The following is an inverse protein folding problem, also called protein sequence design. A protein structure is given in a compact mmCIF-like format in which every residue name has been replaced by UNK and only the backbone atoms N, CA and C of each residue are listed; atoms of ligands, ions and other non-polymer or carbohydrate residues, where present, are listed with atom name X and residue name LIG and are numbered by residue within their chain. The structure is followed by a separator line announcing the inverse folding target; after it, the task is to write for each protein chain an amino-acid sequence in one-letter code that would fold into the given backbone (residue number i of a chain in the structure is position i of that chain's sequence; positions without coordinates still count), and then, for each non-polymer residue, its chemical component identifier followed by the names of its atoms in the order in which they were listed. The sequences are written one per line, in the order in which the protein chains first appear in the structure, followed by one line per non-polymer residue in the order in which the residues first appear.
data_IF_705848846333
#
_entry.id   IF_705848846333
#
_cell.length_a   1.000
_cell.length_b   1.000
_cell.length_c   1.000
_cell.angle_alpha   90.00
_cell.angle_beta   90.00
_cell.angle_gamma   90.00
#
_symmetry.space_group_name_H-M   'P 1'
#
loop_
_entity.id
_entity.type
_entity.pdbx_description
1 polymer ?
#
# COMPACT_ATOMS: atom_id res chain seq x y z
N UNK A 1 12.88 2.89 -20.74
CA UNK A 1 12.16 1.96 -20.43
C UNK A 1 10.76 1.78 -19.57
N UNK A 2 9.95 1.27 -19.72
CA UNK A 2 8.62 1.71 -18.81
C UNK A 2 8.98 0.93 -17.69
N UNK A 3 8.81 1.97 -16.77
CA UNK A 3 9.04 1.24 -15.03
C UNK A 3 7.83 0.19 -14.38
N UNK A 4 8.13 0.09 -12.92
CA UNK A 4 6.89 -0.52 -13.22
C UNK A 4 6.02 0.22 -12.59
N UNK A 5 5.76 1.29 -12.60
CA UNK A 5 4.17 2.47 -12.34
C UNK A 5 3.53 2.21 -13.15
N UNK A 6 3.56 1.21 -14.34
CA UNK A 6 3.10 1.09 -15.62
C UNK A 6 2.35 -0.52 -15.53
N UNK A 7 3.18 -1.63 -14.37
CA UNK A 7 1.98 -2.81 -14.21
C UNK A 7 0.85 -2.72 -13.68
N UNK A 8 0.26 -3.80 -14.09
CA UNK A 8 -1.45 -3.83 -13.76
C UNK A 8 -1.22 -3.96 -12.34
N UNK A 9 -0.57 -3.84 -11.45
CA UNK A 9 -1.58 -3.78 -9.84
C UNK A 9 -0.99 -2.04 -9.28
N UNK A 10 0.29 -1.49 -10.43
CA UNK A 10 0.58 -0.06 -9.79
C UNK A 10 -0.67 1.28 -10.91
N UNK A 11 -0.78 0.81 -11.92
CA UNK A 11 -1.24 1.97 -13.05
C UNK A 11 -2.91 2.14 -12.52
N UNK A 12 -2.64 3.40 -12.41
CA UNK A 12 -4.23 4.06 -11.88
C UNK A 12 -4.04 3.58 -10.35
N UNK A 13 -3.45 3.24 -9.59
CA UNK A 13 -3.42 2.62 -8.21
C UNK A 13 -2.44 2.98 -7.35
N UNK A 14 -1.13 2.69 -7.46
CA UNK A 14 0.10 3.42 -6.76
C UNK A 14 -0.24 4.62 -6.79
N UNK A 15 0.60 5.34 -5.61
CA UNK A 15 0.26 6.93 -6.05
C UNK A 15 1.50 7.55 -4.81
N UNK A 16 1.45 9.16 -4.36
CA UNK A 16 2.34 9.60 -3.52
C UNK A 16 3.87 9.29 -4.14
N UNK A 17 4.25 9.61 -5.24
CA UNK A 17 5.92 9.68 -5.70
C UNK A 17 6.43 10.86 -5.19
N UNK A 18 5.42 12.20 -5.40
CA UNK A 18 5.54 13.38 -5.27
C UNK A 18 5.91 13.57 -3.61
N UNK A 19 5.65 12.76 -2.89
CA UNK A 19 6.14 12.97 -1.59
C UNK A 19 7.31 12.46 -0.83
N UNK A 20 7.80 11.08 -1.75
CA UNK A 20 8.78 10.77 -1.61
C UNK A 20 10.09 11.76 -2.28
N UNK A 21 9.88 12.16 -3.86
CA UNK A 21 10.73 13.38 -4.23
C UNK A 21 10.91 14.83 -3.39
N UNK A 22 9.92 15.06 -2.85
CA UNK A 22 9.96 15.55 -1.85
C UNK A 22 11.22 15.59 -0.46
N UNK A 23 10.78 14.13 0.06
CA UNK A 23 11.49 13.77 1.16
C UNK A 23 12.64 13.69 0.75
N UNK A 24 13.00 12.99 -0.18
CA UNK A 24 14.63 12.81 -0.99
C UNK A 24 15.18 14.31 -1.21
N UNK A 25 14.90 15.32 -1.48
CA UNK A 25 14.89 16.91 -2.14
C UNK A 25 15.76 16.88 -0.91
N UNK A 26 14.52 16.74 0.39
CA UNK A 26 14.76 17.68 1.87
C UNK A 26 16.03 16.90 2.29
N UNK A 27 16.33 15.48 2.21
CA UNK A 27 17.54 14.57 2.93
C UNK A 27 18.51 15.28 2.09
N UNK A 28 18.30 15.36 0.43
CA UNK A 28 20.06 15.65 0.12
C UNK A 28 20.34 17.20 0.29
N UNK A 29 19.88 18.11 0.66
CA UNK A 29 20.50 19.60 0.97
C UNK A 29 20.49 19.36 2.67
N UNK A 30 20.93 18.48 3.48
CA UNK A 30 21.07 18.40 5.11
C UNK A 30 22.38 17.20 4.48
N UNK A 31 22.24 15.75 3.86
CA UNK A 31 23.29 14.81 3.78
C UNK A 31 23.28 14.38 2.37
N UNK A 32 24.06 15.13 1.62
CA UNK A 32 23.91 14.79 0.41
C UNK A 32 24.51 13.31 -0.43
N UNK A 33 24.18 12.17 -0.97
CA UNK A 33 24.36 11.21 -1.51
C UNK A 33 24.42 10.06 0.02
N UNK A 34 23.77 10.36 0.85
CA UNK A 34 24.22 9.66 1.87
C UNK A 34 22.73 8.38 2.10
N UNK A 35 21.59 8.77 2.21
CA UNK A 35 20.30 8.09 2.05
C UNK A 35 19.93 7.88 0.77
N UNK A 36 19.54 6.47 0.65
CA UNK A 36 18.89 5.56 -0.35
C UNK A 36 17.52 6.43 -0.94
N UNK A 37 17.34 5.74 -2.09
CA UNK A 37 15.23 6.16 -2.21
C UNK A 37 14.78 5.14 -1.42
N UNK A 38 15.31 3.92 -1.74
CA UNK A 38 15.09 2.14 -1.04
C UNK A 38 14.46 2.98 0.39
N UNK A 39 15.31 3.49 1.19
CA UNK A 39 15.49 3.32 2.67
C UNK A 39 14.39 4.31 3.07
N UNK A 40 14.24 5.58 2.40
CA UNK A 40 13.60 6.39 2.32
C UNK A 40 12.01 6.26 2.50
N UNK A 41 11.54 5.51 1.39
CA UNK A 41 10.19 4.39 1.67
C UNK A 41 10.20 3.70 2.67
N UNK A 42 11.17 3.24 3.36
CA UNK A 42 10.98 1.80 4.04
C UNK A 42 10.90 2.80 5.85
N UNK A 43 11.39 4.10 5.81
CA UNK A 43 11.37 4.86 7.20
C UNK A 43 9.71 5.20 6.87
N UNK A 44 9.45 5.64 6.01
CA UNK A 44 7.81 6.77 5.47
C UNK A 44 6.61 5.35 5.49
N UNK A 45 7.13 3.91 5.20
CA UNK A 45 6.53 2.88 6.23
C UNK A 45 6.48 2.99 7.04
N UNK A 46 7.53 2.46 8.03
CA UNK A 46 7.44 2.32 9.61
C UNK A 46 6.67 3.57 10.33
N UNK A 47 7.36 4.90 10.02
CA UNK A 47 6.47 6.46 10.41
C UNK A 47 5.17 6.34 10.10
N UNK A 48 4.23 5.55 9.00
CA UNK A 48 3.29 5.64 8.69
C UNK A 48 2.78 4.74 9.93
N UNK A 49 3.04 3.98 10.50
CA UNK A 49 2.77 2.81 11.32
C UNK A 49 2.77 3.46 12.38
N UNK A 50 3.40 3.83 12.92
CA UNK A 50 3.50 4.55 14.53
C UNK A 50 2.81 5.53 14.18
N UNK A 51 2.33 6.83 13.26
CA UNK A 51 1.77 7.82 13.57
C UNK A 51 0.40 7.73 13.22
N UNK A 52 -0.08 6.44 12.76
CA UNK A 52 -1.21 5.67 12.64
C UNK A 52 -1.38 4.75 14.45
N UNK A 53 -0.42 4.65 15.20
CA UNK A 53 -0.99 4.27 16.44
C UNK A 53 -0.38 2.62 15.98
N UNK A 54 0.02 2.27 15.35
CA UNK A 54 1.27 1.41 15.10
C UNK A 54 2.12 0.83 15.94
N UNK A 55 3.19 -0.29 16.04
CA UNK A 55 4.32 -0.52 16.46
C UNK A 55 4.79 0.80 16.28
N UNK A 56 6.50 0.89 16.67
CA UNK A 56 7.34 1.80 16.54
C UNK A 56 8.20 0.48 16.31
N UNK A 57 9.53 0.56 15.44
CA UNK A 57 10.90 -0.12 15.39
C UNK A 57 11.84 0.16 14.87
N UNK A 58 13.34 0.18 15.40
CA UNK A 58 14.20 0.28 14.64
C UNK A 58 14.47 -0.16 13.03
N UNK A 59 15.07 0.48 12.51
CA UNK A 59 15.15 0.15 10.50
C UNK A 59 16.61 -0.04 10.76
N UNK A 60 17.06 -0.69 10.24
CA UNK A 60 18.40 -0.64 9.58
C UNK A 60 18.40 -0.22 8.21
N UNK A 61 19.21 0.72 7.90
CA UNK A 61 18.99 1.84 6.66
C UNK A 61 20.69 1.44 5.87
N UNK A 62 20.60 0.33 5.40
CA UNK A 62 21.97 -0.26 4.43
C UNK A 62 21.62 -0.42 3.08
N UNK A 63 19.97 -0.17 2.66
CA UNK A 63 19.41 -0.59 1.32
C UNK A 63 19.91 0.16 0.06
N UNK A 64 20.58 -0.24 -0.72
CA UNK A 64 20.65 0.59 -1.73
C UNK A 64 20.00 0.77 -2.98
N UNK A 65 19.91 2.30 -4.17
CA UNK A 65 18.69 1.89 -4.92
C UNK A 65 19.43 1.14 -6.43
N UNK A 66 18.30 0.58 -6.85
CA UNK A 66 18.32 -0.48 -7.63
C UNK A 66 18.78 0.67 -9.14
N UNK A 67 19.54 -0.20 -10.23
CA UNK A 67 20.15 0.63 -11.55
C UNK A 67 19.14 0.67 -12.22
N UNK A 68 17.78 -0.56 -12.26
CA UNK A 68 16.80 -0.95 -13.27
C UNK A 68 15.43 -1.26 -12.47
N UNK A 69 14.44 -1.28 -12.92
CA UNK A 69 12.90 -1.35 -12.88
C UNK A 69 12.85 -2.43 -14.08
N UNK A 70 11.57 -3.20 -13.38
CA UNK A 70 10.98 -3.94 -14.06
C UNK A 70 9.73 -4.74 -13.96
N UNK A 71 8.75 -4.56 -14.93
CA UNK A 71 7.52 -4.63 -15.19
C UNK A 71 7.31 -5.24 -15.18
N UNK A 72 7.86 -6.89 -15.35
CA UNK A 72 7.58 -8.01 -15.52
C UNK A 72 7.83 -8.51 -14.41
N UNK A 73 8.59 -8.70 -13.32
CA UNK A 73 8.88 -8.81 -12.21
C UNK A 73 7.98 -8.57 -11.24
N UNK A 74 7.03 -7.20 -11.15
CA UNK A 74 6.23 -6.80 -10.27
C UNK A 74 4.86 -7.77 -11.40
N UNK A 75 4.37 -7.70 -12.31
CA UNK A 75 3.60 -8.64 -12.82
C UNK A 75 3.64 -10.20 -12.29
N UNK A 76 4.61 -10.57 -12.07
CA UNK A 76 4.60 -12.00 -11.25
C UNK A 76 4.78 -11.94 -9.88
N UNK A 77 5.01 -11.08 -9.47
CA UNK A 77 4.94 -11.22 -8.05
C UNK A 77 3.96 -9.93 -7.45
N UNK A 78 3.33 -9.38 -7.77
CA UNK A 78 2.02 -8.65 -7.38
C UNK A 78 0.97 -9.92 -6.84
N UNK A 79 0.15 -9.42 -5.81
CA UNK A 79 -1.37 -10.39 -5.69
C UNK A 79 -2.35 -9.95 -6.29
N UNK A 80 -3.34 -10.92 -7.00
CA UNK A 80 -4.38 -10.02 -7.12
C UNK A 80 -5.29 -9.76 -5.73
N UNK A 81 -6.35 -9.40 -5.79
CA UNK A 81 -7.63 -9.00 -4.61
C UNK A 81 -8.30 -10.20 -4.70
N UNK A 82 -8.26 -10.83 -6.54
CA UNK A 82 -8.80 -12.22 -6.17
C UNK A 82 -8.34 -13.62 -6.17
N UNK A 83 -6.98 -13.44 -5.68
CA UNK A 83 -6.34 -14.48 -5.39
C UNK A 83 -6.88 -15.49 -4.14
N UNK A 84 -6.69 -16.95 -4.31
CA UNK A 84 -7.18 -17.47 -2.92
C UNK A 84 -5.72 -17.63 -2.07
N UNK A 85 -6.27 -18.31 -1.07
CA UNK A 85 -5.72 -18.70 0.07
C UNK A 85 -4.21 -19.15 -0.01
N UNK A 86 -4.24 -20.27 -0.64
CA UNK A 86 -3.23 -21.24 -1.33
C UNK A 86 -2.35 -20.56 -2.22
N UNK A 87 -2.55 -19.55 -3.24
CA UNK A 87 -1.82 -18.82 -4.12
C UNK A 87 -1.24 -17.82 -3.58
N UNK A 88 -1.53 -17.14 -2.16
CA UNK A 88 -1.23 -16.07 -1.62
C UNK A 88 0.25 -17.14 -0.44
N UNK A 89 -0.20 -18.42 -0.45
CA UNK A 89 0.83 -18.72 0.67
C UNK A 89 1.81 -19.25 0.04
N UNK A 90 1.35 -20.26 -1.69
CA UNK A 90 2.65 -20.22 -2.37
C UNK A 90 3.85 -19.26 -2.65
N UNK A 91 2.86 -17.83 -3.13
CA UNK A 91 3.60 -16.65 -3.40
C UNK A 91 4.60 -16.05 -2.33
N UNK A 92 4.30 -16.13 -0.97
CA UNK A 92 4.98 -15.83 -0.22
C UNK A 92 6.48 -16.28 0.36
N UNK A 93 5.99 -18.08 0.08
CA UNK A 93 7.09 -18.74 0.10
C UNK A 93 8.37 -18.66 -0.75
N UNK A 94 8.08 -17.77 -1.65
CA UNK A 94 8.57 -17.54 -2.90
C UNK A 94 9.75 -16.35 -2.20
N UNK A 95 9.48 -15.96 -1.26
CA UNK A 95 10.02 -14.82 -0.19
C UNK A 95 10.71 -15.42 1.30
N UNK A 96 10.55 -16.69 1.08
CA UNK A 96 11.00 -17.51 2.12
C UNK A 96 10.05 -16.35 3.58
N UNK A 97 8.64 -16.10 3.30
CA UNK A 97 7.92 -15.88 4.10
C UNK A 97 6.35 -16.85 4.49
N UNK A 98 6.82 -16.72 5.65
CA UNK A 98 5.85 -17.97 6.19
C UNK A 98 4.23 -17.26 6.28
N UNK A 99 3.20 -18.24 6.53
CA UNK A 99 1.93 -18.26 6.87
C UNK A 99 1.56 -17.11 7.65
N UNK A 100 1.83 -17.04 8.99
CA UNK A 100 2.05 -15.74 9.79
C UNK A 100 2.67 -14.71 9.33
N UNK A 101 3.65 -14.53 8.48
CA UNK A 101 4.34 -13.18 7.69
C UNK A 101 2.59 -12.63 7.01
N UNK A 102 2.22 -13.97 6.12
CA UNK A 102 1.28 -13.41 5.19
C UNK A 102 0.09 -12.95 6.02
N UNK A 103 -0.40 -13.64 7.28
CA UNK A 103 -1.54 -12.88 8.10
C UNK A 103 -1.17 -11.32 8.52
N UNK A 104 0.45 -11.20 8.84
CA UNK A 104 0.85 -10.07 9.46
C UNK A 104 0.74 -9.16 8.24
N UNK A 105 1.17 -9.32 7.34
CA UNK A 105 1.03 -8.22 6.36
C UNK A 105 -0.03 -8.25 5.88
N UNK A 106 -1.16 -9.01 5.47
CA UNK A 106 -2.81 -8.76 5.28
C UNK A 106 -3.21 -7.77 6.41
N UNK A 107 -2.85 -7.83 7.79
CA UNK A 107 -3.12 -6.04 8.63
C UNK A 107 -3.09 -4.58 7.94
N UNK A 108 -1.85 -4.66 6.79
CA UNK A 108 -1.61 -3.35 6.63
C UNK A 108 -3.25 -2.81 6.09
N UNK A 109 -4.05 -3.77 5.24
CA UNK A 109 -5.26 -3.00 4.93
C UNK A 109 -6.32 -2.82 5.83
N UNK A 110 -5.43 -2.75 6.77
CA UNK A 110 -6.20 -1.41 7.83
C UNK A 110 -6.54 -0.34 7.69
N UNK A 111 -5.71 0.33 7.24
CA UNK A 111 -5.22 1.71 6.59
C UNK A 111 -4.99 1.74 5.21
N UNK A 112 -6.17 2.83 4.52
CA UNK A 112 -6.01 3.17 3.11
C UNK A 112 -7.08 3.10 1.98
N UNK A 113 -7.51 2.75 0.95
CA UNK A 113 -8.51 2.44 0.14
C UNK A 113 -8.19 1.14 -0.31
N UNK A 114 -9.14 0.86 -1.23
CA UNK A 114 -9.14 0.14 -2.36
C UNK A 114 -9.99 0.33 -3.56
N UNK A 115 -9.21 0.22 -4.64
CA UNK A 115 -10.62 0.80 -6.02
C UNK A 115 -12.04 -0.24 -5.73
N UNK A 116 -12.72 0.12 -6.13
CA UNK A 116 -14.49 -0.98 -6.60
C UNK A 116 -14.37 -1.51 -7.08
N UNK A 117 -13.48 -1.99 -8.05
CA UNK A 117 -13.07 -3.32 -9.03
C UNK A 117 -12.40 -4.53 -8.44
N UNK A 118 -12.03 -4.23 -7.11
CA UNK A 118 -11.06 -5.12 -6.37
C UNK A 118 -12.50 -5.93 -5.44
N UNK A 119 -13.45 -5.73 -5.24
CA UNK A 119 -14.75 -6.04 -4.20
C UNK A 119 -15.59 -6.51 -4.88
N UNK A 120 -16.36 -6.05 -6.49
CA UNK A 120 -17.39 -6.21 -7.26
C UNK A 120 -17.52 -7.33 -7.51
N UNK A 121 -16.49 -8.25 -7.83
CA UNK A 121 -16.79 -9.96 -8.28
C UNK A 121 -17.08 -10.50 -7.23
N UNK A 122 -16.48 -10.16 -5.72
CA UNK A 122 -16.97 -11.10 -4.66
C UNK A 122 -18.77 -10.32 -4.60
N UNK A 123 -19.06 -8.92 -4.76
CA UNK A 123 -20.75 -8.35 -4.44
C UNK A 123 -21.37 -8.84 -5.53
N UNK A 124 -21.15 -9.50 -7.00
CA UNK A 124 -22.00 -10.12 -7.80
C UNK A 124 -21.85 -11.16 -8.45
N UNK A 125 -20.84 -11.39 -8.91
CA UNK A 125 -19.95 -12.50 -9.45
C UNK A 125 -18.98 -13.32 -8.63
N UNK A 126 -19.05 -14.18 -7.42
CA UNK A 126 -17.91 -14.79 -6.71
C UNK A 126 -17.63 -15.70 -7.79
N UNK A 127 -16.84 -16.02 -8.12
CA UNK A 127 -16.11 -17.72 -8.59
C UNK A 127 -16.86 -17.96 -9.78
N UNK A 128 -17.64 -16.66 -10.45
CA UNK A 128 -18.10 -17.14 -11.92
C UNK A 128 -19.79 -17.88 -11.55
N UNK A 129 -19.94 -17.82 -10.28
CA UNK A 129 -21.38 -18.08 -9.58
C UNK A 129 -22.63 -17.51 -10.15
N UNK A 130 -22.78 -15.95 -10.70
CA UNK A 130 -23.53 -15.12 -10.25
C UNK A 130 -23.94 -14.90 -9.35
N UNK A 131 -23.63 -14.96 -8.47
CA UNK A 131 -24.11 -14.63 -7.20
C UNK A 131 -22.81 -13.80 -6.10
N UNK A 132 -23.36 -13.23 -5.10
CA UNK A 132 -22.47 -12.75 -4.52
C UNK A 132 -21.99 -13.76 -3.72
N UNK A 133 -20.33 -13.42 -2.94
CA UNK A 133 -19.65 -14.23 -1.89
C UNK A 133 -20.73 -14.45 -0.95
N UNK A 134 -20.53 -16.27 -0.57
CA UNK A 134 -21.41 -16.06 1.02
C UNK A 134 -20.23 -15.96 2.45
N UNK A 135 -18.92 -16.21 2.05
CA UNK A 135 -18.60 -15.43 3.39
C UNK A 135 -18.69 -14.10 3.36
N UNK A 136 -19.42 -13.11 2.69
CA UNK A 136 -19.38 -11.85 2.68
C UNK A 136 -20.76 -11.31 3.71
N UNK A 137 -20.37 -10.35 4.77
CA UNK A 137 -21.23 -10.22 5.64
C UNK A 137 -22.35 -9.47 5.38
N UNK A 138 -23.74 -10.32 5.88
CA UNK A 138 -24.47 -9.55 4.79
C UNK A 138 -25.32 -8.18 5.11
N UNK A 139 -25.25 -7.50 5.79
CA UNK A 139 -25.42 -6.12 6.05
C UNK A 139 -24.45 -4.97 5.78
N UNK A 140 -23.55 -5.73 5.75
CA UNK A 140 -22.44 -4.80 5.07
C UNK A 140 -22.48 -5.35 3.27
N UNK A 141 -22.89 -6.20 2.76
CA UNK A 141 -22.77 -6.68 1.31
C UNK A 141 -24.04 -5.46 1.00
N UNK A 142 -25.10 -5.41 1.56
CA UNK A 142 -26.22 -4.52 1.24
C UNK A 142 -25.97 -3.02 1.30
N UNK A 143 -25.08 -3.17 2.24
CA UNK A 143 -24.37 -1.13 2.35
C UNK A 143 -23.52 -1.01 1.03
N UNK A 144 -22.68 -1.95 0.48
CA UNK A 144 -21.56 -1.89 -0.45
C UNK A 144 -22.29 -1.88 -1.98
N UNK A 145 -23.57 -2.70 -2.45
CA UNK A 145 -24.41 -2.82 -3.53
C UNK A 145 -25.26 -1.36 -3.42
N UNK A 146 -25.48 -1.06 -2.23
CA UNK A 146 -26.50 0.52 -2.32
C UNK A 146 -25.04 1.61 -3.11
N UNK A 147 -24.03 1.34 -2.57
CA UNK A 147 -22.68 2.45 -3.29
C UNK A 147 -22.14 2.15 -4.70
N UNK A 148 -22.35 0.86 -4.96
CA UNK A 148 -21.82 0.42 -5.96
C UNK A 148 -22.71 -0.68 -6.66
N UNK A 149 -23.58 0.26 -7.33
CA UNK A 149 -24.34 -0.58 -8.34
C UNK A 149 -24.12 -1.10 -9.57
N UNK A 150 -24.29 -2.05 -9.75
CA UNK A 150 -24.25 -3.27 -10.77
C UNK A 150 -24.32 -2.59 -12.17
N UNK A 151 -24.94 -1.69 -12.41
CA UNK A 151 -25.48 -1.13 -14.11
C UNK A 151 -25.66 0.57 -14.34
N UNK A 152 -24.82 1.80 -12.55
CA UNK A 152 -24.28 2.63 -12.83
C UNK A 152 -22.59 2.36 -12.70
N UNK A 153 -22.27 2.68 -13.42
CA UNK A 153 -20.87 2.60 -13.39
C UNK A 153 -20.18 3.39 -12.27
N UNK A 154 -19.12 2.48 -11.60
CA UNK A 154 -18.97 3.19 -10.12
C UNK A 154 -18.93 4.26 -10.16
N UNK A 155 -20.09 4.64 -9.03
CA UNK A 155 -20.64 6.32 -8.23
C UNK A 155 -18.94 6.35 -7.26
N UNK A 156 -17.79 6.11 -7.85
CA UNK A 156 -16.39 6.11 -7.44
C UNK A 156 -16.05 8.15 -7.68
N UNK A 157 -16.46 8.54 -6.70
CA UNK A 157 -16.38 9.79 -7.51
C UNK A 157 -14.77 10.10 -7.12
N UNK A 158 -13.73 10.58 -8.26
CA UNK A 158 -12.23 10.67 -7.90
C UNK A 158 -12.03 11.40 -6.36
N UNK A 159 -12.16 12.18 -5.73
CA UNK A 159 -12.19 12.66 -4.43
C UNK A 159 -12.57 11.43 -3.24
N UNK A 160 -13.57 10.57 -3.46
CA UNK A 160 -14.51 9.85 -2.37
C UNK A 160 -14.16 8.44 -2.77
N UNK A 161 -13.08 8.01 -2.81
CA UNK A 161 -13.03 6.78 -3.14
C UNK A 161 -13.92 5.52 -2.57
N UNK A 162 -14.11 4.51 -3.35
CA UNK A 162 -15.16 3.81 -2.85
C UNK A 162 -14.78 2.62 -1.80
N UNK A 163 -14.75 2.71 -0.42
CA UNK A 163 -14.43 2.55 1.08
C UNK A 163 -14.64 1.04 0.97
N UNK A 164 -13.84 0.17 0.44
CA UNK A 164 -13.85 -1.49 0.82
C UNK A 164 -13.44 -2.37 2.15
N UNK A 165 -12.23 -1.12 2.39
CA UNK A 165 -11.34 -1.27 3.54
C UNK A 165 -10.69 -0.18 3.61
N UNK A 166 -11.01 -0.34 5.29
CA UNK A 166 -10.35 1.24 5.97
C UNK A 166 -10.86 1.93 7.23
N UNK A 167 -10.86 1.69 7.72
CA UNK A 167 -11.84 2.14 9.16
C UNK A 167 -10.76 3.73 9.44
N UNK A 168 -11.23 4.82 9.33
CA UNK A 168 -11.02 6.04 9.53
C UNK A 168 -9.89 6.60 9.03
N UNK A 169 -11.11 7.72 7.85
CA UNK A 169 -10.25 8.49 7.59
C UNK A 169 -9.66 9.75 7.73
N UNK A 170 -10.43 10.39 9.31
CA UNK A 170 -9.56 11.20 10.17
C UNK A 170 -8.25 11.34 10.64
N UNK A 171 -7.85 10.02 10.52
CA UNK A 171 -6.17 9.77 11.02
C UNK A 171 -5.12 11.10 10.27
N UNK A 172 -4.99 10.23 8.55
CA UNK A 172 -4.41 10.97 7.55
C UNK A 172 -4.37 12.42 7.60
N UNK A 173 -5.27 13.49 8.23
CA UNK A 173 -5.38 14.90 7.90
C UNK A 173 -4.67 15.46 9.07
N UNK A 174 -4.63 14.97 9.80
CA UNK A 174 -4.03 15.31 11.44
C UNK A 174 -2.49 15.02 11.82
N UNK A 175 -1.75 14.10 10.95
CA UNK A 175 -0.90 13.37 11.39
C UNK A 175 1.19 14.66 10.81
N UNK A 176 0.52 15.89 10.91
CA UNK A 176 1.55 16.97 10.50
C UNK A 176 2.97 16.27 10.20
N UNK A 177 3.21 15.79 9.27
CA UNK A 177 4.38 15.56 8.40
C UNK A 177 5.36 16.94 8.43
N UNK A 178 4.80 17.67 8.59
CA UNK A 178 6.04 19.22 8.26
C UNK A 178 6.12 19.35 9.86
N UNK A 179 6.05 19.11 10.60
CA UNK A 179 6.23 19.70 12.10
C UNK A 179 7.35 18.85 12.83
N UNK A 180 8.08 17.63 12.15
CA UNK A 180 9.26 17.14 13.06
C UNK A 180 10.57 17.12 11.93
N UNK A 181 10.11 17.50 10.82
CA UNK A 181 11.30 17.49 9.61
C UNK A 181 12.43 17.41 9.87
N UNK A 182 13.21 19.04 10.59
CA UNK A 182 14.44 18.93 11.24
C UNK A 182 15.21 18.02 11.80
N UNK A 183 14.22 17.49 12.58
CA UNK A 183 15.34 16.45 13.72
C UNK A 183 14.58 15.12 13.08
N UNK A 184 14.13 14.72 12.44
CA UNK A 184 14.01 13.31 11.20
C UNK A 184 15.32 13.44 10.02
N UNK A 185 15.20 14.84 9.85
CA UNK A 185 16.14 14.53 8.65
C UNK A 185 17.72 14.49 9.32
N UNK A 186 17.94 15.48 10.53
CA UNK A 186 19.17 15.43 10.97
C UNK A 186 19.30 13.65 11.61
N UNK A 187 19.05 12.87 12.46
CA UNK A 187 19.15 11.97 12.72
C UNK A 187 18.86 11.14 11.94
N UNK A 188 18.14 10.60 10.81
CA UNK A 188 18.37 9.89 9.32
C UNK A 188 19.63 10.24 9.18
N UNK A 189 20.46 11.01 8.65
CA UNK A 189 21.66 11.07 8.15
C UNK A 189 22.67 11.04 8.53
N UNK A 190 22.31 10.01 10.54
CA UNK A 190 23.57 9.71 11.48
C UNK A 190 23.19 8.33 11.69
N UNK A 191 22.08 7.49 11.09
CA UNK A 191 22.11 6.49 11.44
C UNK A 191 22.41 5.80 9.40
N UNK A 192 22.13 6.37 8.74
CA UNK A 192 22.56 6.04 7.39
C UNK A 192 23.86 5.62 7.08
N UNK A 193 24.98 6.64 7.72
CA UNK A 193 26.39 6.32 8.21
C UNK A 193 27.58 5.10 9.14
N UNK A 194 26.08 4.79 9.51
CA UNK A 194 26.46 3.39 10.44
C UNK A 194 26.30 2.14 10.45
#
# INVERSE_FOLDING_TARGET
MLGEKFSPSNINSLRSYEVVDEAKEALEKVCPGVVSCTDIVIMAARDAVALTGGPDWELKLVRLDSLSASQEASDNVMPSPRANASSLIDLFGKFNLSVKDLVAFSGSHWIGQGRCFSVMFRLYNQSGSGRPDPAFEPKYREKLKKALPFNRGPKCDRRSGCYAFGISQPVLQGLGFGERVSEFLSNTCHISTD
#
